data_IF_637602848707
#
_entry.id   IF_637602848707
#
_cell.length_a   1.000
_cell.length_b   1.000
_cell.length_c   1.000
_cell.angle_alpha   90.00
_cell.angle_beta   90.00
_cell.angle_gamma   90.00
#
_symmetry.space_group_name_H-M   'P 1'
#
loop_
_entity.id
_entity.type
_entity.pdbx_description
1 polymer ?
#
# COMPACT_ATOMS: atom_id res chain seq x y z
N UNK A 1 9.21 -19.62 11.97
CA UNK A 1 9.56 -19.90 10.38
C UNK A 1 10.31 -19.91 9.41
N UNK A 2 10.41 -20.55 8.57
CA UNK A 2 11.55 -20.39 7.59
C UNK A 2 10.67 -19.54 6.29
N UNK A 3 11.55 -18.61 6.05
CA UNK A 3 10.97 -17.39 5.32
C UNK A 3 10.62 -18.79 3.53
N UNK A 4 11.39 -19.60 3.30
CA UNK A 4 10.98 -20.43 2.21
C UNK A 4 10.11 -21.73 2.53
N UNK A 5 9.16 -21.33 3.30
CA UNK A 5 7.88 -22.02 3.86
C UNK A 5 6.64 -20.88 3.37
N UNK A 6 7.29 -19.60 2.58
CA UNK A 6 6.31 -19.03 2.05
C UNK A 6 6.53 -18.94 0.59
N UNK A 7 7.09 -19.67 0.24
CA UNK A 7 7.52 -19.68 -1.59
C UNK A 7 6.17 -20.52 -2.47
N UNK A 8 6.65 -20.22 -3.26
CA UNK A 8 5.70 -20.46 -4.86
C UNK A 8 6.42 -19.84 -6.21
N UNK A 9 6.58 -20.98 -7.27
CA UNK A 9 7.11 -20.56 -8.32
C UNK A 9 5.97 -20.24 -8.87
N UNK A 10 6.34 -18.52 -9.35
CA UNK A 10 5.89 -17.68 -10.29
C UNK A 10 6.24 -17.19 -11.52
N UNK A 11 5.76 -17.45 -12.53
CA UNK A 11 6.29 -17.24 -14.18
C UNK A 11 5.93 -15.51 -14.11
N UNK A 12 7.42 -15.23 -14.40
CA UNK A 12 7.25 -13.61 -14.58
C UNK A 12 6.35 -13.01 -15.41
N UNK A 13 5.43 -13.41 -16.81
CA UNK A 13 4.95 -13.01 -17.14
C UNK A 13 3.54 -12.81 -17.07
N UNK A 14 3.10 -13.49 -15.38
CA UNK A 14 1.88 -13.47 -14.97
C UNK A 14 2.14 -12.14 -14.38
N UNK A 15 3.11 -11.29 -13.77
CA UNK A 15 3.21 -9.93 -13.12
C UNK A 15 2.68 -9.03 -13.95
N UNK A 16 1.39 -8.61 -13.50
CA UNK A 16 0.99 -7.63 -14.32
C UNK A 16 1.14 -6.32 -14.65
N UNK A 17 1.55 -5.96 -15.77
CA UNK A 17 2.40 -4.40 -16.27
C UNK A 17 1.75 -3.27 -16.56
N UNK A 18 0.54 -3.49 -16.45
CA UNK A 18 -1.17 -2.59 -16.97
C UNK A 18 -2.51 -2.81 -16.35
N UNK A 19 -2.78 -2.16 -15.67
CA UNK A 19 -4.03 -2.62 -14.98
C UNK A 19 -4.97 -2.86 -16.27
N UNK A 20 -6.26 -3.68 -16.17
CA UNK A 20 -6.68 -3.81 -17.03
C UNK A 20 -7.77 -2.75 -17.80
N UNK A 21 -8.40 -2.95 -19.01
CA UNK A 21 -9.81 -1.38 -19.35
C UNK A 21 -10.33 -1.32 -18.09
N UNK A 22 -11.38 -2.09 -17.63
CA UNK A 22 -12.06 -1.87 -17.09
C UNK A 22 -11.81 -2.59 -15.73
N UNK A 23 -11.92 -2.33 -14.30
CA UNK A 23 -11.70 -2.05 -13.10
C UNK A 23 -11.65 -3.45 -12.21
N UNK A 24 -13.09 -3.48 -12.40
CA UNK A 24 -14.25 -4.78 -12.34
C UNK A 24 -14.32 -6.34 -13.44
N UNK A 25 -13.20 -6.18 -14.19
CA UNK A 25 -13.03 -7.20 -15.07
C UNK A 25 -11.93 -8.20 -14.81
N UNK A 26 -11.50 -7.56 -13.33
CA UNK A 26 -10.84 -8.75 -12.73
C UNK A 26 -10.72 -10.15 -12.21
N UNK A 27 -10.17 -11.02 -12.73
CA UNK A 27 -10.56 -12.39 -12.11
C UNK A 27 -10.42 -12.63 -10.42
N UNK A 28 -11.56 -13.49 -9.81
CA UNK A 28 -11.43 -13.61 -8.25
C UNK A 28 -11.46 -14.71 -8.05
N UNK A 29 -10.23 -14.92 -7.45
CA UNK A 29 -10.00 -16.51 -6.86
C UNK A 29 -10.99 -16.56 -5.27
N UNK A 30 -11.97 -17.14 -5.04
CA UNK A 30 -13.05 -17.28 -4.00
C UNK A 30 -12.44 -18.55 -3.43
N UNK A 31 -12.21 -18.32 -2.01
CA UNK A 31 -11.61 -19.02 -0.48
C UNK A 31 -12.79 -18.98 0.23
N UNK A 32 -13.72 -20.11 0.68
CA UNK A 32 -14.72 -20.47 1.21
C UNK A 32 -14.40 -20.94 2.68
N UNK A 33 -14.08 -20.56 3.88
CA UNK A 33 -13.64 -21.15 4.84
C UNK A 33 -14.48 -22.09 5.36
N UNK A 34 -16.02 -22.05 5.27
CA UNK A 34 -17.12 -22.78 5.58
C UNK A 34 -17.35 -23.84 4.92
N UNK A 35 -17.36 -24.02 3.58
CA UNK A 35 -17.39 -24.87 2.97
C UNK A 35 -15.91 -26.30 2.14
N UNK A 36 -14.72 -25.14 2.53
CA UNK A 36 -13.93 -25.95 1.97
C UNK A 36 -13.35 -26.08 -0.05
N UNK A 37 -14.48 -25.07 -0.38
CA UNK A 37 -14.89 -24.96 -1.67
C UNK A 37 -14.24 -23.85 -2.32
N UNK A 38 -13.07 -23.54 -3.22
CA UNK A 38 -12.22 -22.98 -4.28
C UNK A 38 -13.08 -22.77 -5.13
N UNK A 39 -13.48 -21.50 -6.10
CA UNK A 39 -14.33 -20.99 -7.00
C UNK A 39 -13.40 -19.54 -7.67
N UNK A 40 -13.34 -19.97 -9.35
CA UNK A 40 -13.08 -19.21 -9.97
C UNK A 40 -14.00 -18.28 -10.30
N UNK A 41 -14.26 -16.90 -10.17
CA UNK A 41 -15.30 -15.85 -10.54
C UNK A 41 -14.67 -14.21 -10.73
N UNK A 42 -15.46 -13.33 -10.91
CA UNK A 42 -14.90 -12.12 -11.61
C UNK A 42 -15.16 -10.85 -10.32
N UNK A 43 -14.29 -9.95 -10.39
CA UNK A 43 -14.74 -9.04 -9.24
C UNK A 43 -16.32 -8.51 -9.52
N UNK A 44 -16.44 -8.00 -10.84
CA UNK A 44 -18.22 -7.53 -10.65
C UNK A 44 -19.31 -8.54 -10.37
N UNK A 45 -19.09 -9.73 -9.98
CA UNK A 45 -20.09 -10.70 -9.13
C UNK A 45 -19.78 -10.42 -7.65
N UNK A 46 -18.84 -9.77 -7.16
CA UNK A 46 -18.67 -9.79 -5.35
C UNK A 46 -19.64 -9.12 -4.57
N UNK A 47 -20.80 -7.85 -5.40
CA UNK A 47 -22.01 -8.09 -4.55
C UNK A 47 -22.96 -9.09 -4.03
N UNK A 48 -22.73 -10.02 -5.74
CA UNK A 48 -23.43 -11.33 -4.98
C UNK A 48 -23.19 -12.34 -4.67
N UNK A 49 -22.14 -12.11 -4.36
CA UNK A 49 -21.33 -13.06 -3.44
C UNK A 49 -21.02 -12.85 -1.79
N UNK A 50 -21.03 -11.93 -1.43
CA UNK A 50 -21.49 -11.47 -0.13
C UNK A 50 -22.75 -11.72 0.77
N UNK A 51 -22.70 -12.07 2.07
CA UNK A 51 -24.36 -12.69 2.60
C UNK A 51 -25.20 -11.54 2.55
N UNK A 52 -24.36 -10.31 3.01
CA UNK A 52 -25.74 -9.10 3.26
C UNK A 52 -25.36 -8.29 4.21
N UNK A 53 -24.81 -9.03 5.45
CA UNK A 53 -25.12 -8.39 6.85
C UNK A 53 -23.29 -8.23 6.94
N UNK A 54 -22.44 -7.90 6.24
CA UNK A 54 -20.80 -7.86 6.40
C UNK A 54 -20.96 -6.20 6.68
N UNK A 55 -19.90 -5.79 7.05
CA UNK A 55 -19.22 -4.11 7.04
C UNK A 55 -17.53 -4.41 6.26
N UNK A 56 -18.15 -3.52 5.31
CA UNK A 56 -16.87 -3.55 4.52
C UNK A 56 -15.74 -2.18 5.32
N UNK A 57 -14.62 -3.21 4.78
CA UNK A 57 -13.36 -1.77 5.62
C UNK A 57 -12.76 -1.64 5.03
N UNK A 58 -12.33 -0.17 4.03
CA UNK A 58 -11.89 0.52 2.53
C UNK A 58 -10.60 1.58 3.36
N UNK A 59 -9.73 1.45 2.47
CA UNK A 59 -8.35 2.52 2.91
C UNK A 59 -8.48 3.42 2.13
N UNK A 60 -9.03 4.77 2.41
CA UNK A 60 -9.29 5.73 1.78
C UNK A 60 -7.81 6.48 1.59
N UNK A 61 -6.72 5.79 1.99
CA UNK A 61 -5.61 7.19 1.65
C UNK A 61 -5.54 7.19 -0.12
N UNK A 62 -4.79 8.40 -0.42
CA UNK A 62 -4.45 8.89 -1.38
C UNK A 62 -2.79 8.88 -1.83
N UNK A 63 -2.67 8.54 -3.34
CA UNK A 63 -1.28 8.30 -3.35
C UNK A 63 -0.78 9.74 -4.02
N UNK A 64 0.38 10.18 -3.26
CA UNK A 64 1.10 11.43 -4.27
C UNK A 64 1.79 10.65 -5.36
N UNK A 65 1.88 11.64 -6.55
CA UNK A 65 2.64 11.56 -7.28
C UNK A 65 4.82 11.86 -6.19
N UNK A 66 4.72 10.63 -5.74
CA UNK A 66 6.69 11.17 -4.43
C UNK A 66 7.63 10.86 -4.91
N UNK A 67 7.58 10.30 -6.62
CA UNK A 67 8.99 10.04 -7.09
C UNK A 67 9.20 11.07 -8.00
N UNK A 68 10.14 11.98 -7.90
CA UNK A 68 10.59 12.84 -7.99
C UNK A 68 12.30 12.68 -9.08
N UNK A 69 12.45 12.73 -9.80
CA UNK A 69 13.20 12.56 -10.83
C UNK A 69 14.09 14.05 -11.52
N UNK A 70 15.52 14.63 -11.21
CA UNK A 70 15.89 15.69 -10.67
C UNK A 70 17.65 15.05 -11.15
N UNK A 71 17.82 16.67 -11.39
CA UNK A 71 19.89 16.51 -11.39
C UNK A 71 20.55 17.06 -10.09
N UNK A 72 21.87 16.95 -10.21
CA UNK A 72 21.99 17.41 -9.19
C UNK A 72 22.64 19.07 -9.98
N UNK A 73 22.34 19.79 -8.84
CA UNK A 73 22.66 21.28 -8.80
C UNK A 73 24.12 21.71 -8.23
N UNK A 74 24.82 22.44 -8.78
CA UNK A 74 26.38 22.90 -8.37
C UNK A 74 26.20 23.57 -7.33
N UNK A 75 26.97 23.39 -6.47
CA UNK A 75 27.09 24.53 -4.93
C UNK A 75 27.64 25.59 -5.78
N UNK A 76 26.44 26.89 -5.55
CA UNK A 76 27.05 28.18 -6.34
C UNK A 76 27.94 28.54 -5.05
N UNK A 77 29.24 28.44 -5.66
CA UNK A 77 30.43 29.76 -4.89
C UNK A 77 29.67 30.55 -5.37
N UNK A 78 29.73 31.56 -4.58
CA UNK A 78 29.48 33.52 -4.74
C UNK A 78 30.26 33.92 -6.22
N UNK A 79 29.41 34.21 -7.52
CA UNK A 79 29.86 34.71 -8.19
C UNK A 79 30.18 34.20 -9.61
N UNK A 80 29.98 33.34 -10.06
CA UNK A 80 30.15 32.27 -11.54
C UNK A 80 29.00 31.29 -11.80
N UNK A 81 28.28 31.56 -12.63
CA UNK A 81 27.38 30.68 -13.45
C UNK A 81 28.60 30.30 -14.72
N UNK A 82 28.47 28.59 -14.43
CA UNK A 82 28.70 28.11 -15.82
C UNK A 82 28.01 26.75 -15.62
N UNK A 83 27.82 25.72 -16.26
CA UNK A 83 26.88 24.26 -16.98
C UNK A 83 28.18 23.85 -16.78
N UNK A 84 28.33 22.68 -16.33
CA UNK A 84 28.99 21.31 -16.89
C UNK A 84 28.53 20.72 -17.13
N UNK A 85 28.32 19.86 -18.36
CA UNK A 85 27.69 19.04 -18.77
C UNK A 85 28.28 16.90 -18.18
N UNK A 86 27.24 16.47 -17.75
CA UNK A 86 27.18 14.84 -16.98
C UNK A 86 27.11 14.91 -15.40
N UNK A 87 26.47 15.67 -14.87
CA UNK A 87 26.45 14.66 -13.61
C UNK A 87 24.83 13.90 -13.74
N UNK A 88 24.61 12.51 -13.80
CA UNK A 88 23.39 11.81 -14.16
C UNK A 88 22.33 12.02 -13.09
N UNK A 89 21.14 11.61 -13.53
CA UNK A 89 19.76 11.71 -12.98
C UNK A 89 19.97 11.44 -11.81
N UNK A 90 19.50 12.08 -10.82
CA UNK A 90 19.23 11.67 -9.58
C UNK A 90 17.39 11.35 -9.69
N UNK A 91 16.78 10.10 -8.78
CA UNK A 91 15.88 9.91 -8.24
C UNK A 91 15.56 9.93 -6.80
N UNK A 92 14.54 10.34 -6.89
CA UNK A 92 14.05 10.88 -5.27
C UNK A 92 12.46 10.26 -4.82
N UNK A 93 12.64 9.37 -4.03
CA UNK A 93 11.34 8.45 -3.80
C UNK A 93 10.90 9.49 -2.21
N UNK A 94 9.96 10.08 -2.20
CA UNK A 94 9.51 10.58 -0.87
C UNK A 94 8.69 9.73 -0.21
N UNK A 95 9.12 9.09 1.36
CA UNK A 95 8.71 8.75 1.92
C UNK A 95 7.55 8.80 3.46
N UNK A 96 7.79 9.90 4.08
CA UNK A 96 7.46 10.55 4.85
C UNK A 96 7.89 12.25 4.79
N UNK A 97 6.78 12.97 4.76
CA UNK A 97 6.48 13.95 5.41
C UNK A 97 6.58 14.57 6.75
N UNK A 98 8.03 15.23 6.97
CA UNK A 98 7.94 15.83 8.38
C UNK A 98 7.34 17.15 8.80
N UNK A 99 7.70 18.23 7.60
CA UNK A 99 7.40 19.34 7.78
C UNK A 99 6.71 19.98 6.16
N UNK A 100 5.47 20.89 5.91
CA UNK A 100 5.60 21.78 4.84
C UNK A 100 6.55 21.37 3.90
N UNK A 101 7.84 21.39 4.16
CA UNK A 101 9.10 21.47 3.37
C UNK A 101 9.78 20.77 3.53
N UNK A 102 9.72 19.96 4.39
CA UNK A 102 11.05 18.64 4.74
C UNK A 102 10.77 17.41 4.40
N UNK A 103 11.10 16.97 3.89
CA UNK A 103 10.63 15.23 3.62
C UNK A 103 11.92 14.19 3.65
N UNK A 104 11.82 12.80 4.67
CA UNK A 104 11.98 11.76 4.42
C UNK A 104 11.93 11.04 3.08
N UNK A 105 13.54 10.55 2.44
CA UNK A 105 13.37 9.75 0.80
C UNK A 105 14.52 9.15 0.97
N UNK A 106 14.01 8.29 0.02
CA UNK A 106 15.03 7.28 -0.38
C UNK A 106 15.71 7.85 -2.09
N UNK A 107 17.12 8.06 -1.87
CA UNK A 107 17.76 8.67 -3.21
C UNK A 107 18.48 7.57 -4.16
N UNK A 108 18.76 7.97 -5.28
CA UNK A 108 19.18 6.56 -6.03
C UNK A 108 19.98 7.77 -7.14
N UNK A 109 20.85 7.61 -7.57
CA UNK A 109 22.14 6.57 -6.77
C UNK A 109 22.60 7.61 -5.26
N UNK A 110 22.23 7.02 -3.71
CA UNK A 110 22.53 7.32 -3.14
C UNK A 110 24.25 7.73 -2.36
N UNK A 111 24.88 7.21 -3.10
CA UNK A 111 26.19 7.35 -2.62
C UNK A 111 26.94 8.82 -3.12
N UNK A 112 25.75 9.39 -4.66
CA UNK A 112 26.96 10.43 -4.61
C UNK A 112 25.99 11.98 -4.21
N UNK A 113 24.99 11.48 -3.07
CA UNK A 113 24.48 12.61 -2.39
C UNK A 113 24.56 12.93 -1.11
N UNK A 114 25.41 13.89 -0.95
CA UNK A 114 25.62 14.31 0.42
C UNK A 114 24.98 15.24 1.22
N UNK A 115 25.21 15.41 2.54
CA UNK A 115 24.64 16.54 3.35
C UNK A 115 24.92 17.86 2.83
N UNK A 116 23.97 18.98 2.50
CA UNK A 116 24.36 20.09 1.99
C UNK A 116 24.28 20.22 0.01
N UNK A 117 24.43 19.20 -0.64
CA UNK A 117 24.01 18.92 -1.92
C UNK A 117 22.44 19.53 -2.35
N UNK A 118 22.45 20.06 -3.59
CA UNK A 118 21.13 20.22 -4.13
C UNK A 118 20.89 19.19 -5.42
N UNK A 119 19.46 19.49 -5.48
CA UNK A 119 19.36 18.42 -6.18
C UNK A 119 17.80 19.34 -6.94
N UNK A 120 17.76 19.80 -8.17
CA UNK A 120 17.29 20.44 -9.09
C UNK A 120 16.31 19.78 -10.12
N UNK A 121 14.77 20.43 -9.84
CA UNK A 121 13.58 19.27 -10.37
C UNK A 121 12.74 20.53 -11.46
N UNK A 122 12.63 20.16 -12.51
CA UNK A 122 11.44 21.23 -13.65
C UNK A 122 12.47 22.45 -14.16
N UNK A 123 13.52 22.07 -13.92
CA UNK A 123 14.56 23.29 -14.70
C UNK A 123 14.93 24.03 -13.44
N UNK A 124 14.79 23.61 -12.47
CA UNK A 124 15.04 24.45 -11.20
C UNK A 124 13.74 25.60 -10.42
N UNK A 125 12.43 24.83 -11.13
CA UNK A 125 11.56 25.17 -10.40
C UNK A 125 11.28 25.12 -8.91
N UNK A 126 11.51 23.41 -8.70
CA UNK A 126 11.76 23.35 -7.41
C UNK A 126 13.11 22.50 -7.38
N UNK A 127 13.99 22.48 -5.94
CA UNK A 127 15.08 22.78 -5.18
C UNK A 127 14.73 21.53 -4.29
N UNK A 128 15.67 20.38 -4.09
CA UNK A 128 15.84 19.68 -2.68
C UNK A 128 17.25 19.92 -2.50
N UNK A 129 17.58 20.32 -0.77
CA UNK A 129 18.60 20.11 0.11
C UNK A 129 18.66 19.13 0.87
N UNK A 130 19.92 18.58 0.78
CA UNK A 130 19.98 17.15 1.74
C UNK A 130 20.97 17.95 3.03
N UNK A 131 19.68 17.66 4.21
CA UNK A 131 20.15 18.15 5.42
C UNK A 131 20.63 17.01 6.12
N UNK A 132 20.16 15.71 6.02
CA UNK A 132 20.38 14.51 7.21
C UNK A 132 20.46 13.34 6.13
N UNK A 133 21.72 12.52 6.84
CA UNK A 133 22.13 10.81 5.98
C UNK A 133 20.91 10.49 7.51
N UNK A 134 19.94 9.30 6.23
CA UNK A 134 19.36 8.27 7.42
C UNK A 134 20.16 6.68 7.13
N UNK A 135 19.52 6.07 7.52
CA UNK A 135 20.04 4.35 6.85
C UNK A 135 19.69 3.88 5.59
N UNK A 136 20.48 3.09 5.28
CA UNK A 136 20.17 2.55 3.75
C UNK A 136 19.83 3.26 2.59
N UNK A 137 20.44 4.75 2.34
CA UNK A 137 20.42 5.03 1.40
C UNK A 137 18.92 6.28 1.61
N UNK A 138 18.37 6.59 3.15
CA UNK A 138 17.55 7.31 3.31
C UNK A 138 18.32 8.81 3.84
N UNK A 139 17.98 9.71 3.02
CA UNK A 139 17.92 11.21 3.33
C UNK A 139 16.44 12.10 3.90
N UNK A 140 16.93 13.21 4.74
CA UNK A 140 16.07 13.66 4.76
C UNK A 140 16.31 15.37 4.01
N UNK A 141 15.41 15.82 3.48
CA UNK A 141 15.29 16.57 1.95
C UNK A 141 14.59 18.09 2.43
N UNK A 142 15.11 19.12 2.41
CA UNK A 142 14.60 20.13 2.84
C UNK A 142 13.68 20.96 0.90
N UNK A 143 12.99 21.00 0.64
CA UNK A 143 12.76 21.22 -0.61
C UNK A 143 12.43 22.90 -0.56
N UNK A 144 12.86 23.75 -1.64
CA UNK A 144 12.41 25.27 -2.25
C UNK A 144 11.71 25.31 -3.35
N UNK A 145 10.74 26.32 -3.64
CA UNK A 145 10.33 26.50 -5.01
C UNK A 145 10.77 27.68 -5.17
N UNK A 146 11.51 27.86 -6.27
CA UNK A 146 12.02 29.05 -7.10
C UNK A 146 10.78 30.61 -6.90
N UNK A 147 9.75 30.01 -7.39
CA UNK A 147 8.64 31.20 -7.40
C UNK A 147 7.99 30.89 -6.27
N UNK A 148 8.30 31.01 -5.03
CA UNK A 148 7.54 30.70 -3.59
C UNK A 148 6.30 30.02 -4.06
N UNK A 149 6.09 29.15 -4.61
CA UNK A 149 4.90 28.53 -4.60
C UNK A 149 5.09 27.16 -3.52
N UNK A 150 3.84 27.01 -2.99
CA UNK A 150 4.03 25.83 -2.26
C UNK A 150 4.25 24.54 -3.03
N UNK A 151 5.08 24.15 -1.64
CA UNK A 151 6.29 22.97 -2.01
C UNK A 151 5.03 21.53 -2.25
N UNK A 152 4.57 21.10 -1.85
CA UNK A 152 3.30 19.88 -1.96
C UNK A 152 2.70 20.21 -3.37
N UNK A 153 2.18 21.13 -3.75
CA UNK A 153 1.81 21.77 -5.42
C UNK A 153 3.24 21.47 -6.45
N UNK A 154 3.89 21.63 -6.22
CA UNK A 154 5.64 21.56 -7.10
C UNK A 154 5.75 20.05 -6.80
N UNK A 155 5.92 19.41 -6.19
CA UNK A 155 5.83 18.32 -5.87
C UNK A 155 4.45 17.45 -7.10
N UNK A 156 3.12 17.99 -6.21
CA UNK A 156 2.61 16.72 -7.26
C UNK A 156 1.97 17.26 -8.73
N UNK A 157 3.05 18.74 -9.14
CA UNK A 157 3.09 19.12 -10.57
C UNK A 157 4.32 17.96 -11.28
N UNK A 158 5.57 17.95 -10.88
CA UNK A 158 6.70 17.60 -11.08
C UNK A 158 6.77 15.97 -11.32
N UNK A 159 6.34 15.40 -10.21
CA UNK A 159 6.38 14.25 -9.73
C UNK A 159 5.89 13.53 -10.66
N UNK A 160 6.11 11.83 -10.01
CA UNK A 160 6.02 11.00 -11.14
C UNK A 160 5.08 9.60 -10.40
N UNK A 161 3.97 8.75 -10.66
CA UNK A 161 3.38 7.77 -9.82
C UNK A 161 4.72 6.71 -9.47
N UNK A 162 4.78 6.35 -8.29
CA UNK A 162 5.57 5.76 -7.35
C UNK A 162 5.03 4.15 -7.68
N UNK A 163 5.32 3.61 -9.18
CA UNK A 163 4.94 2.56 -9.80
C UNK A 163 5.33 1.47 -8.71
N UNK A 164 4.98 0.36 -7.95
CA UNK A 164 6.05 -0.83 -7.58
C UNK A 164 7.76 -1.39 -8.65
N UNK A 165 8.49 -2.40 -7.68
CA UNK A 165 9.41 -2.04 -8.70
C UNK A 165 9.61 -3.16 -9.79
N UNK A 166 8.31 -4.11 -9.77
CA UNK A 166 7.78 -5.39 -10.49
C UNK A 166 7.05 -4.86 -11.57
N UNK A 167 6.59 -3.45 -11.38
CA UNK A 167 6.54 -3.07 -12.97
C UNK A 167 7.46 -2.33 -13.72
N UNK A 168 7.90 -2.84 -14.63
CA UNK A 168 9.31 -2.41 -15.19
C UNK A 168 8.84 -1.54 -16.23
N UNK A 169 8.51 -0.34 -16.33
CA UNK A 169 8.19 0.77 -17.45
C UNK A 169 8.16 1.86 -16.49
N UNK A 170 7.79 3.28 -17.29
CA UNK A 170 7.62 4.74 -16.34
C UNK A 170 6.56 4.62 -16.49
N UNK A 171 5.97 5.53 -15.35
CA UNK A 171 4.39 6.09 -15.09
C UNK A 171 4.13 6.62 -16.35
N UNK A 172 2.84 6.46 -16.57
CA UNK A 172 2.20 7.11 -17.74
C UNK A 172 1.17 8.49 -17.25
N UNK A 173 0.53 8.94 -17.75
CA UNK A 173 -0.72 9.80 -17.62
C UNK A 173 -1.61 9.02 -17.24
N UNK A 174 -2.12 8.25 -17.24
CA UNK A 174 -3.08 7.31 -16.85
C UNK A 174 -3.00 6.56 -15.47
N UNK A 175 -1.78 6.76 -14.97
CA UNK A 175 -1.81 5.99 -13.88
C UNK A 175 -1.93 6.90 -12.59
N UNK A 176 -2.19 8.01 -12.97
CA UNK A 176 -2.13 9.06 -11.71
C UNK A 176 -3.92 8.69 -11.04
N UNK A 177 -4.94 8.32 -12.52
CA UNK A 177 -5.98 7.45 -12.09
C UNK A 177 -6.38 5.87 -11.96
N UNK A 178 -5.22 5.47 -12.61
CA UNK A 178 -5.53 4.07 -12.81
C UNK A 178 -4.90 3.67 -11.04
N UNK A 179 -3.48 4.18 -10.60
CA UNK A 179 -3.14 3.77 -9.60
C UNK A 179 -3.58 4.58 -8.10
N UNK A 180 -4.96 4.70 -8.47
CA UNK A 180 -6.24 4.84 -7.00
C UNK A 180 -7.16 4.34 -7.13
N UNK A 181 -7.62 4.09 -5.92
CA UNK A 181 -8.66 3.59 -5.72
C UNK A 181 -10.03 4.71 -5.99
N UNK A 182 -11.01 4.14 -5.99
CA UNK A 182 -12.05 5.75 -6.53
C UNK A 182 -12.68 6.22 -5.16
N UNK A 183 -12.17 5.62 -3.77
CA UNK A 183 -12.16 6.11 -2.85
C UNK A 183 -11.23 6.49 -2.02
N UNK A 184 -10.25 7.02 -2.69
CA UNK A 184 -9.12 7.75 -2.48
C UNK A 184 -9.16 9.07 -1.66
N UNK A 185 -9.12 9.88 -0.65
CA UNK A 185 -9.71 11.05 -0.39
C UNK A 185 -8.43 11.91 0.42
N UNK A 186 -7.44 10.95 1.16
CA UNK A 186 -6.73 11.34 1.85
C UNK A 186 -5.14 10.90 1.30
N UNK A 187 -4.87 12.25 1.18
CA UNK A 187 -3.25 12.12 0.24
C UNK A 187 -2.37 12.04 1.11
N UNK A 188 -1.16 11.30 0.93
CA UNK A 188 -0.24 10.77 1.70
C UNK A 188 0.86 9.36 1.45
N UNK A 189 0.24 8.32 0.61
CA UNK A 189 0.80 7.37 0.77
C UNK A 189 1.45 7.51 -0.56
N UNK A 190 2.66 6.20 -0.69
CA UNK A 190 3.20 6.31 -1.62
C UNK A 190 3.24 5.19 -2.14
N UNK A 191 2.25 4.31 -2.06
CA UNK A 191 1.54 2.92 -2.72
C UNK A 191 0.13 2.82 -2.45
N UNK A 192 -0.35 2.09 -3.60
CA UNK A 192 -1.93 1.95 -3.57
C UNK A 192 -2.06 1.19 -2.79
N UNK A 193 -3.61 0.98 -2.03
CA UNK A 193 -4.45 0.16 -1.57
C UNK A 193 -5.00 -1.04 -2.26
N UNK A 194 -3.71 -1.51 -3.26
CA UNK A 194 -4.03 -2.21 -4.59
C UNK A 194 -5.56 -3.38 -4.61
N UNK A 195 -5.82 -4.03 -3.30
CA UNK A 195 -7.13 -4.62 -3.71
C UNK A 195 -8.45 -3.49 -3.74
N UNK A 196 -8.04 -2.04 -3.31
CA UNK A 196 -9.18 -1.06 -3.74
C UNK A 196 -9.51 -0.63 -4.84
N UNK A 197 -8.10 -1.43 -6.02
CA UNK A 197 -7.95 -0.64 -7.53
C UNK A 197 -9.49 -1.36 -8.18
N UNK A 198 -9.49 -2.69 -7.70
CA UNK A 198 -10.98 -3.23 -8.45
C UNK A 198 -12.44 -2.83 -8.43
N UNK A 199 -12.36 -2.05 -7.61
CA UNK A 199 -14.10 -1.16 -7.20
C UNK A 199 -13.98 -0.14 -8.37
N UNK A 200 -15.52 -0.13 -8.86
CA UNK A 200 -16.30 0.74 -9.44
C UNK A 200 -16.95 1.44 -8.54
N UNK A 201 -17.79 2.05 -9.76
CA UNK A 201 -19.13 2.70 -8.77
C UNK A 201 -20.15 1.97 -8.39
N UNK A 202 -20.05 1.89 -10.08
CA UNK A 202 -21.23 0.23 -9.72
C UNK A 202 -21.16 -0.84 -8.80
N UNK A 203 -20.25 -1.23 -8.42
CA UNK A 203 -20.03 -1.86 -7.92
C UNK A 203 -20.16 -1.47 -6.45
N UNK A 204 -19.93 -0.50 -5.92
CA UNK A 204 -19.98 -0.30 -4.59
C UNK A 204 -21.79 0.35 -4.33
N UNK A 205 -22.19 0.57 -5.60
CA UNK A 205 -23.34 0.97 -5.74
C UNK A 205 -24.47 -0.26 -5.20
N UNK A 206 -24.00 -1.59 -6.14
CA UNK A 206 -24.46 -2.43 -5.99
C UNK A 206 -24.88 -2.80 -4.44
N UNK A 207 -23.19 -2.77 -4.13
CA UNK A 207 -23.04 -3.65 -2.23
C UNK A 207 -24.23 -2.42 -1.49
N UNK A 208 -24.25 -1.29 -1.67
CA UNK A 208 -24.81 -0.17 -0.97
C UNK A 208 -26.37 -0.30 -1.37
N UNK A 209 -26.97 -0.84 -2.10
CA UNK A 209 -28.26 -1.21 -2.60
C UNK A 209 -28.94 -2.55 -1.71
N UNK A 210 -28.09 -3.15 -1.20
CA UNK A 210 -27.86 -4.45 -0.61
C UNK A 210 -27.76 -4.37 0.91
N UNK A 211 -28.02 -3.31 1.46
CA UNK A 211 -27.67 -2.57 2.58
C UNK A 211 -26.52 -2.74 3.56
N UNK A 212 -25.21 -3.31 2.83
CA UNK A 212 -23.89 -3.55 3.17
C UNK A 212 -23.62 -2.41 3.80
N UNK A 213 -23.39 -2.16 5.37
CA UNK A 213 -22.38 -0.87 5.27
C UNK A 213 -20.70 -1.28 4.60
N UNK A 214 -20.46 0.60 4.18
CA UNK A 214 -18.84 0.43 4.01
C UNK A 214 -18.15 1.77 4.90
N UNK A 215 -17.25 1.24 5.54
CA UNK A 215 -16.35 1.85 6.53
C UNK A 215 -15.45 2.41 5.55
N UNK A 216 -14.71 3.41 5.87
CA UNK A 216 -13.31 3.53 5.94
C UNK A 216 -12.39 3.93 7.06
N UNK A 217 -10.93 3.67 6.53
CA UNK A 217 -10.13 3.98 7.70
C UNK A 217 -8.98 4.78 6.71
N UNK A 218 -8.08 5.36 7.59
CA UNK A 218 -6.98 5.92 6.38
C UNK A 218 -5.19 5.17 7.11
N UNK A 219 -4.45 4.61 6.11
CA UNK A 219 -3.30 3.97 6.42
C UNK A 219 -2.36 4.58 5.30
N UNK A 220 -1.34 5.02 5.38
CA UNK A 220 -0.30 5.67 4.61
C UNK A 220 0.46 4.87 4.48
N UNK A 221 0.26 3.92 3.22
CA UNK A 221 1.55 2.80 2.50
C UNK A 221 2.69 3.41 2.18
N UNK A 222 3.57 2.81 2.88
CA UNK A 222 5.07 3.51 3.52
C UNK A 222 5.99 2.19 1.92
N UNK A 223 7.31 2.66 2.14
CA UNK A 223 8.18 2.16 1.15
C UNK A 223 8.36 0.70 1.42
N UNK A 224 7.97 0.34 2.93
CA UNK A 224 8.32 -0.92 3.53
C UNK A 224 7.57 -2.17 3.14
N UNK A 225 6.45 -1.79 2.41
CA UNK A 225 5.41 -2.65 1.82
C UNK A 225 5.91 -3.24 -0.09
N UNK A 226 7.13 -2.64 -0.08
CA UNK A 226 7.81 -3.32 -1.51
C UNK A 226 9.22 -3.49 -1.20
N UNK A 227 9.53 -3.85 0.21
CA UNK A 227 10.98 -4.77 0.35
C UNK A 227 10.74 -5.58 0.60
N UNK A 228 11.61 -6.49 0.20
CA UNK A 228 11.96 -7.99 0.24
C UNK A 228 12.30 -8.25 1.68
N UNK A 229 11.85 -8.96 2.61
CA UNK A 229 12.55 -9.90 3.62
C UNK A 229 13.91 -10.36 3.97
N UNK A 230 14.22 -9.92 4.14
CA UNK A 230 15.93 -9.97 3.95
C UNK A 230 16.51 -11.04 5.15
N UNK A 231 15.54 -11.66 5.92
CA UNK A 231 15.93 -12.49 6.98
C UNK A 231 15.57 -14.14 6.48
N UNK A 232 16.48 -14.78 7.22
CA UNK A 232 15.98 -16.30 6.65
C UNK A 232 14.89 -16.89 7.25
N UNK A 233 14.43 -16.01 8.35
CA UNK A 233 13.50 -16.58 9.51
C UNK A 233 12.26 -15.42 9.52
N UNK A 234 11.19 -15.56 9.67
CA UNK A 234 10.10 -14.18 10.01
C UNK A 234 10.30 -13.82 11.34
N UNK A 235 10.46 -14.32 12.63
CA UNK A 235 10.92 -14.00 13.67
C UNK A 235 12.44 -12.48 13.35
N UNK A 236 12.96 -12.68 12.69
CA UNK A 236 14.07 -11.87 12.55
C UNK A 236 13.92 -10.50 11.55
N UNK A 237 12.49 -10.35 11.26
CA UNK A 237 12.24 -9.01 10.24
C UNK A 237 11.61 -8.70 11.08
N UNK A 238 11.88 -7.03 10.88
CA UNK A 238 11.11 -5.53 11.81
C UNK A 238 10.81 -5.31 10.51
N UNK A 239 9.39 -5.04 10.80
CA UNK A 239 8.07 -4.37 10.22
C UNK A 239 8.37 -3.00 10.55
N UNK A 240 8.36 -1.68 9.61
CA UNK A 240 8.25 -0.83 8.99
C UNK A 240 6.75 -0.59 9.54
N UNK A 241 6.80 0.85 10.48
CA UNK A 241 5.51 0.98 11.22
C UNK A 241 5.09 2.21 10.14
N UNK A 242 3.53 2.08 9.82
CA UNK A 242 2.73 2.66 8.96
C UNK A 242 1.83 3.71 9.79
N UNK A 243 1.51 4.92 9.57
CA UNK A 243 0.51 5.76 10.09
C UNK A 243 -0.41 5.09 9.78
N UNK A 244 -1.54 5.00 10.85
CA UNK A 244 -2.75 4.90 10.25
C UNK A 244 -3.98 5.96 11.07
N UNK A 245 -5.12 6.04 10.76
CA UNK A 245 -6.22 6.72 11.25
C UNK A 245 -7.62 5.93 11.24
N UNK A 246 -8.16 5.60 12.22
CA UNK A 246 -9.56 5.32 12.56
C UNK A 246 -10.21 6.73 13.12
N UNK A 247 -11.53 6.70 12.55
CA UNK A 247 -12.17 7.99 13.46
C UNK A 247 -13.42 7.45 14.11
N UNK A 248 -13.76 8.06 15.07
CA UNK A 248 -14.43 7.26 16.12
C UNK A 248 -16.03 7.01 15.59
N UNK A 249 -16.41 7.52 14.51
CA UNK A 249 -17.24 6.59 13.58
C UNK A 249 -17.20 5.38 13.02
N UNK A 250 -16.43 5.22 12.39
CA UNK A 250 -15.64 3.67 11.69
C UNK A 250 -15.45 3.17 12.98
N UNK A 251 -14.84 3.27 14.23
CA UNK A 251 -14.97 2.65 15.10
C UNK A 251 -16.31 1.89 15.59
N UNK A 252 -16.92 3.08 15.82
CA UNK A 252 -18.02 2.94 16.42
C UNK A 252 -18.89 1.72 15.64
N UNK A 253 -19.38 2.16 14.09
CA UNK A 253 -19.58 0.90 13.05
C UNK A 253 -19.06 -0.61 13.66
N UNK A 254 -17.55 -0.87 12.91
CA UNK A 254 -17.21 -1.39 13.50
C UNK A 254 -17.69 -2.52 15.13
N UNK A 255 -17.62 -1.36 16.27
CA UNK A 255 -17.78 -2.00 17.72
C UNK A 255 -19.49 -2.85 17.62
N UNK A 256 -20.56 -2.22 17.29
CA UNK A 256 -21.61 -2.17 16.63
C UNK A 256 -21.99 -3.52 16.15
N UNK A 257 -21.15 -3.32 15.03
CA UNK A 257 -21.04 -4.96 13.87
C UNK A 257 -20.92 -6.01 14.43
N UNK A 258 -19.24 -6.09 15.24
CA UNK A 258 -18.79 -7.14 16.33
C UNK A 258 -19.74 -7.63 17.32
N UNK A 259 -20.53 -7.09 18.03
CA UNK A 259 -21.07 -6.98 19.06
C UNK A 259 -22.71 -7.42 18.57
N UNK A 260 -23.18 -7.47 17.31
CA UNK A 260 -24.45 -7.90 16.89
C UNK A 260 -23.90 -9.08 15.76
N UNK A 261 -22.57 -10.10 15.93
CA UNK A 261 -22.41 -11.48 15.41
C UNK A 261 -22.18 -10.97 13.36
N UNK A 262 -21.70 -9.68 12.86
CA UNK A 262 -21.59 -9.26 11.94
C UNK A 262 -20.29 -9.11 11.77
N UNK A 263 -19.87 -10.08 10.66
CA UNK A 263 -18.46 -10.15 10.01
C UNK A 263 -17.74 -8.58 9.14
N UNK A 264 -16.61 -8.68 9.46
CA UNK A 264 -15.90 -7.51 8.96
C UNK A 264 -15.37 -7.89 7.76
N UNK A 265 -15.60 -7.65 6.51
CA UNK A 265 -14.51 -7.71 5.31
C UNK A 265 -13.39 -6.46 5.39
N UNK A 266 -12.18 -7.00 5.48
CA UNK A 266 -11.19 -5.88 5.08
C UNK A 266 -11.00 -6.26 4.15
N UNK A 267 -10.81 -4.99 3.16
CA UNK A 267 -9.91 -4.41 1.34
C UNK A 267 -8.79 -4.13 1.94
N UNK A 268 -7.62 -5.31 1.37
CA UNK A 268 -6.29 -5.06 1.16
C UNK A 268 -5.65 -5.50 3.00
N UNK A 269 -4.74 -5.56 2.56
CA UNK A 269 -3.67 -6.05 3.41
C UNK A 269 -2.86 -5.10 5.30
N UNK A 270 -3.18 -3.83 4.06
CA UNK A 270 -3.34 -2.52 4.82
C UNK A 270 -4.06 -2.30 5.91
N UNK A 271 -5.28 -2.47 5.04
CA UNK A 271 -7.15 -2.56 6.05
C UNK A 271 -6.55 -3.27 7.14
N UNK A 272 -6.45 -4.69 7.02
CA UNK A 272 -6.01 -6.04 8.08
C UNK A 272 -4.87 -5.57 9.26
N UNK A 273 -4.02 -4.78 8.73
CA UNK A 273 -2.85 -4.50 9.44
C UNK A 273 -3.30 -3.26 10.61
N UNK A 274 -4.24 -2.58 10.03
CA UNK A 274 -4.58 -1.31 10.68
C UNK A 274 -5.54 -1.27 12.02
N UNK A 275 -6.65 -1.96 11.59
CA UNK A 275 -8.05 -2.96 12.38
C UNK A 275 -7.20 -3.92 13.72
N UNK A 276 -6.37 -4.72 13.01
CA UNK A 276 -5.87 -5.31 14.21
C UNK A 276 -5.06 -4.64 15.04
N UNK A 277 -3.87 -4.40 14.07
CA UNK A 277 -3.51 -3.01 15.22
C UNK A 277 -3.88 -2.16 16.39
N UNK A 278 -4.91 -1.80 16.02
CA UNK A 278 -6.15 -0.67 16.83
C UNK A 278 -7.16 -1.72 18.04
N UNK A 279 -6.93 -2.77 17.56
CA UNK A 279 -7.25 -4.06 18.31
C UNK A 279 -6.53 -4.31 19.63
N UNK A 280 -5.11 -4.42 19.07
CA UNK A 280 -4.21 -4.69 20.11
C UNK A 280 -4.01 -3.90 21.07
N UNK A 281 -4.04 -2.02 20.48
CA UNK A 281 -4.23 -1.14 21.10
C UNK A 281 -5.26 -1.34 22.47
N UNK A 282 -6.39 -1.67 22.08
CA UNK A 282 -7.44 -1.34 23.01
C UNK A 282 -7.37 -2.60 23.81
N UNK A 283 -6.42 -3.89 24.01
CA UNK A 283 -6.38 -4.09 25.13
C UNK A 283 -5.31 -3.80 26.01
N UNK A 284 -3.82 -3.33 25.28
CA UNK A 284 -3.03 -2.66 26.22
C UNK A 284 -3.72 -0.94 26.56
N UNK A 285 -4.80 -0.56 26.41
CA UNK A 285 -5.42 0.18 27.49
C UNK A 285 -6.52 -0.24 28.10
N UNK A 286 -6.49 -1.83 28.59
CA UNK A 286 -7.24 -2.35 28.96
C UNK A 286 -9.13 -2.21 28.76
N UNK A 287 -9.24 -1.53 27.07
CA UNK A 287 -10.37 -1.31 26.97
C UNK A 287 -11.60 -2.66 26.96
N UNK A 288 -12.55 -2.21 26.91
CA UNK A 288 -13.58 -3.45 26.73
C UNK A 288 -14.04 -3.21 25.58
N UNK A 289 -13.86 -2.44 24.07
CA UNK A 289 -14.24 -2.53 23.05
C UNK A 289 -13.08 -3.24 22.45
N UNK A 290 -13.97 -3.88 21.57
CA UNK A 290 -13.15 -4.53 20.56
C UNK A 290 -11.71 -3.66 19.51
N UNK A 291 -11.25 -2.72 19.02
CA UNK A 291 -10.46 -1.67 19.00
C UNK A 291 -11.01 -0.23 19.52
N UNK A 292 -10.13 0.44 19.19
CA UNK A 292 -9.88 1.71 19.56
C UNK A 292 -9.35 2.88 18.38
N UNK A 293 -10.63 3.61 18.14
CA UNK A 293 -10.18 5.18 17.66
C UNK A 293 -8.85 6.25 17.53
N UNK A 294 -8.52 6.59 16.88
CA UNK A 294 -7.24 7.92 16.73
C UNK A 294 -6.64 7.36 15.67
N UNK A 295 -5.34 8.12 16.16
CA UNK A 295 -4.17 8.17 14.85
C UNK A 295 -3.12 7.68 15.92
N UNK A 296 -2.61 6.09 14.91
CA UNK A 296 -1.14 5.56 15.79
C UNK A 296 -0.21 4.72 14.27
N UNK A 297 0.46 4.57 15.08
CA UNK A 297 1.15 3.64 13.92
C UNK A 297 1.63 1.89 13.91
N UNK A 298 0.77 1.25 12.60
CA UNK A 298 1.22 -0.25 12.52
C UNK A 298 2.03 -0.71 12.23
N UNK A 299 2.79 -1.20 13.57
CA UNK A 299 4.28 -2.21 13.14
C UNK A 299 3.97 -3.89 13.16
N UNK A 300 2.42 -4.08 13.38
CA UNK A 300 2.08 -5.22 13.09
C UNK A 300 2.64 -6.05 12.53
N UNK A 301 3.44 -6.98 12.58
CA UNK A 301 3.66 -8.53 11.37
C UNK A 301 2.75 -9.83 11.92
N UNK A 302 1.65 -9.96 11.13
CA UNK A 302 0.85 -10.65 11.19
C UNK A 302 1.46 -12.21 10.43
N UNK A 303 1.44 -13.01 11.21
CA UNK A 303 2.05 -14.74 10.60
C UNK A 303 1.47 -15.84 11.35
N UNK A 304 1.25 -16.66 10.94
CA UNK A 304 0.31 -17.82 11.16
C UNK A 304 0.99 -17.98 12.35
N UNK A 305 -0.30 -18.55 13.23
CA UNK A 305 -0.64 -18.54 15.05
C UNK A 305 -0.87 -16.97 15.48
N UNK A 306 -1.30 -16.02 14.59
CA UNK A 306 -1.89 -14.70 15.00
C UNK A 306 -3.54 -15.13 15.00
N UNK A 307 -3.98 -14.70 16.02
CA UNK A 307 -5.28 -13.99 16.44
C UNK A 307 -5.86 -13.46 16.26
N UNK A 308 -6.33 -13.25 15.01
CA UNK A 308 -7.65 -11.87 13.94
C UNK A 308 -8.53 -11.55 15.39
N UNK A 309 -9.01 -10.53 15.93
CA UNK A 309 -9.46 -10.44 16.46
C UNK A 309 -10.83 -9.05 16.04
N UNK A 310 -10.60 -8.66 14.80
CA UNK A 310 -11.58 -7.83 14.03
C UNK A 310 -12.03 -8.98 12.79
N UNK A 311 -10.72 -8.62 11.88
CA UNK A 311 -10.98 -9.08 10.39
C UNK A 311 -11.95 -10.20 10.21
N UNK A 312 -12.97 -11.06 9.95
CA UNK A 312 -13.45 -12.44 9.23
C UNK A 312 -12.98 -12.76 7.83
N UNK A 313 -13.07 -12.02 7.43
CA UNK A 313 -12.68 -12.17 5.44
C UNK A 313 -11.90 -10.90 5.39
N UNK A 314 -10.97 -11.27 3.94
CA UNK A 314 -10.29 -10.70 3.41
C UNK A 314 -10.14 -10.43 2.15
N UNK A 315 -10.89 -9.43 1.18
CA UNK A 315 -10.49 -8.89 -0.41
C UNK A 315 -8.73 -8.57 -0.32
N UNK A 316 -8.34 -9.40 -1.08
CA UNK A 316 -6.85 -8.87 -1.52
C UNK A 316 -6.04 -9.70 -2.91
N UNK A 317 -5.02 -8.60 -3.22
CA UNK A 317 -4.22 -9.44 -4.33
C UNK A 317 -3.63 -10.15 -3.98
N UNK A 318 -3.28 -10.69 -5.19
CA UNK A 318 -1.93 -11.80 -4.88
C UNK A 318 -0.46 -11.36 -5.00
N UNK A 319 0.17 -11.84 -3.74
CA UNK A 319 1.57 -11.39 -3.15
C UNK A 319 2.73 -11.83 -3.57
N UNK A 320 4.00 -11.60 -3.56
CA UNK A 320 5.24 -11.96 -3.72
C UNK A 320 5.25 -13.36 -3.27
N UNK A 321 5.90 -14.26 -3.75
CA UNK A 321 6.70 -15.34 -2.90
C UNK A 321 7.72 -14.76 -1.99
N UNK A 322 7.33 -15.45 -0.86
CA UNK A 322 8.81 -15.18 0.68
C UNK A 322 8.43 -13.29 1.01
N UNK A 323 6.91 -13.16 0.97
CA UNK A 323 6.58 -11.66 1.54
C UNK A 323 5.82 -11.65 2.91
N UNK A 324 6.06 -10.63 3.27
CA UNK A 324 4.98 -10.40 4.67
C UNK A 324 3.68 -10.45 4.21
N UNK A 325 3.50 -10.36 3.27
CA UNK A 325 1.70 -10.48 2.89
C UNK A 325 1.21 -11.39 2.55
N UNK A 326 2.25 -12.45 2.08
CA UNK A 326 2.11 -13.76 2.04
C UNK A 326 1.84 -14.65 3.13
N UNK A 327 2.74 -14.45 4.18
CA UNK A 327 2.44 -14.52 5.70
C UNK A 327 1.57 -14.49 6.33
N UNK A 328 0.85 -13.06 6.31
CA UNK A 328 -0.46 -12.55 6.59
C UNK A 328 -1.37 -13.40 5.78
N UNK A 329 -2.00 -13.91 4.75
CA UNK A 329 -3.00 -14.29 4.39
C UNK A 329 -2.93 -15.90 5.08
N UNK A 330 -1.73 -16.37 4.94
CA UNK A 330 -1.51 -17.79 5.43
C UNK A 330 -1.79 -18.00 7.21
N UNK A 331 -1.82 -16.42 7.73
CA UNK A 331 -2.04 -16.65 8.69
C UNK A 331 -3.40 -16.74 8.96
N UNK A 332 -4.50 -16.02 8.72
CA UNK A 332 -5.80 -16.00 7.93
C UNK A 332 -6.82 -17.44 7.55
N UNK A 333 -5.92 -18.15 7.24
CA UNK A 333 -6.44 -19.42 6.09
C UNK A 333 -5.78 -20.34 6.62
N UNK A 334 -4.89 -20.44 6.43
CA UNK A 334 -3.48 -21.87 6.87
C UNK A 334 -2.78 -21.40 5.80
N UNK A 335 -1.19 -22.01 5.85
CA UNK A 335 -0.59 -21.87 4.95
C UNK A 335 -0.46 -22.79 3.63
N UNK A 336 -0.62 -24.02 3.96
CA UNK A 336 -0.81 -25.56 2.91
C UNK A 336 -1.99 -25.09 2.12
N UNK A 337 -3.51 -24.79 2.39
CA UNK A 337 -4.48 -23.82 1.72
C UNK A 337 -4.32 -22.65 0.61
N UNK A 338 -3.42 -22.24 1.44
CA UNK A 338 -3.04 -20.28 0.44
C UNK A 338 -1.98 -20.93 -0.53
N UNK A 339 -1.06 -21.96 -0.52
CA UNK A 339 -0.32 -21.88 -1.00
C UNK A 339 -0.90 -22.81 -2.56
N UNK A 340 -1.81 -24.16 -1.76
CA UNK A 340 -2.81 -24.86 -2.99
C UNK A 340 -3.43 -23.36 -3.90
N UNK A 341 -3.99 -22.46 -3.20
CA UNK A 341 -4.62 -21.78 -4.07
C UNK A 341 -4.15 -20.88 -4.91
N UNK A 342 -2.36 -20.41 -4.81
CA UNK A 342 -1.71 -19.60 -5.58
C UNK A 342 -1.17 -20.66 -6.41
N UNK A 343 -0.88 -22.12 -6.95
CA UNK A 343 -0.93 -22.81 -7.87
C UNK A 343 -1.89 -23.22 -8.12
N UNK A 344 -2.78 -23.41 -7.90
CA UNK A 344 -4.29 -23.03 -8.88
C UNK A 344 -4.17 -21.79 -9.27
N UNK A 345 -3.41 -20.46 -8.96
CA UNK A 345 -4.18 -19.61 -9.73
C UNK A 345 -2.78 -19.49 -10.53
N UNK A 346 -1.67 -19.69 -10.48
CA UNK A 346 -0.40 -19.94 -11.59
C UNK A 346 -1.09 -21.10 -12.83
N UNK A 347 -0.98 -21.77 -12.20
CA UNK A 347 -1.85 -22.80 -14.08
C UNK A 347 -2.75 -22.81 -14.49
N UNK A 348 -4.08 -21.82 -13.51
CA UNK A 348 -5.15 -21.21 -14.45
C UNK A 348 -4.52 -19.56 -14.94
N UNK A 349 -3.73 -19.57 -14.94
CA UNK A 349 -3.22 -17.55 -15.46
C UNK A 349 -3.81 -16.58 -15.00
N UNK A 350 -3.86 -16.57 -13.50
CA UNK A 350 -4.12 -15.23 -13.33
C UNK A 350 -3.01 -14.61 -13.44
N UNK A 351 -3.31 -13.12 -13.02
CA UNK A 351 -2.75 -11.88 -13.35
C UNK A 351 -2.11 -11.56 -11.71
N UNK A 352 -0.66 -11.46 -11.29
CA UNK A 352 -0.52 -10.87 -10.05
C UNK A 352 0.05 -9.93 -9.70
N UNK A 353 0.18 -9.07 -8.77
CA UNK A 353 0.48 -8.29 -8.22
C UNK A 353 -0.61 -6.69 -8.08
N UNK A 354 -0.12 -5.62 -7.85
CA UNK A 354 -0.65 -4.60 -7.91
C UNK A 354 -2.03 -4.41 -9.29
N UNK A 355 -1.80 -4.45 -10.11
CA UNK A 355 -2.88 -4.52 -11.28
C UNK A 355 -3.13 -5.87 -12.06
N UNK A 356 -2.86 -6.78 -11.26
CA UNK A 356 -3.34 -8.26 -11.45
C UNK A 356 -4.77 -8.42 -10.87
N UNK A 357 -5.16 -9.45 -10.66
CA UNK A 357 -6.07 -10.01 -10.01
C UNK A 357 -6.70 -10.40 -8.69
N UNK A 358 -7.13 -10.86 -7.96
CA UNK A 358 -7.67 -10.58 -7.06
C UNK A 358 -8.37 -12.35 -6.01
N UNK A 359 -8.29 -11.99 -4.61
CA UNK A 359 -8.89 -13.34 -4.16
C UNK A 359 -10.02 -12.46 -3.07
N UNK A 360 -11.08 -13.09 -2.99
CA UNK A 360 -12.00 -13.22 -1.97
C UNK A 360 -11.76 -14.47 -1.08
N UNK A 361 -11.33 -13.88 0.65
CA UNK A 361 -11.41 -15.13 1.58
C UNK A 361 -12.50 -14.59 2.63
N UNK A 362 -13.52 -15.60 2.70
CA UNK A 362 -14.13 -15.59 3.79
C UNK A 362 -14.56 -16.96 4.59
#
# INVERSE_FOLDING_TARGET
>A
MQLSDFDYVLPSQQIAQRPLENRDASRMLVLDHGSGVDEDRFFAELPGLLRGDEVIVVNNTRVIPARLLGRRGKPIPDGLSQSSPADGEIEILLAHEVDDVTWEALVRPGKKLHVGQRVQFGGGELEAEVIAHGKQGQRTLRFSSAKGAVVIDEISRLGHMPLPPYIDRADEASDRDRYQTIFASQPGAIAAPTAGLHFTAEVLEKIRKRGIEICELTLHVGLGTFQPIRTETLEGHVMHGEAYEISAKTAEQIIRAKSAGRPILAVGTTTVRALEAAALRAIEAKSDQVLVAGKAEARLFITPGFRFRVVDALLTNFHLPRSTLLALICALVGRERILAAYRHAVEAGYRFYSYGDCMLIR
#
